data_IF_566188259818
#
_entry.id   IF_566188259818
#
_cell.length_a   1.000
_cell.length_b   1.000
_cell.length_c   1.000
_cell.angle_alpha   90.00
_cell.angle_beta   90.00
_cell.angle_gamma   90.00
#
_symmetry.space_group_name_H-M   'P 1'
#
loop_
_entity.id
_entity.type
_entity.pdbx_description
1 polymer ?
#
# COMPACT_ATOMS: atom_id res chain seq x y z
N UNK A 1 0.44 13.73 15.42
CA UNK A 1 0.91 14.20 16.33
C UNK A 1 1.99 14.36 17.52
N UNK A 2 2.53 15.11 17.72
CA UNK A 2 4.05 14.95 18.80
C UNK A 2 3.51 15.05 19.70
N UNK A 3 3.13 13.99 20.29
CA UNK A 3 3.57 13.56 22.22
C UNK A 3 4.58 13.25 22.43
N UNK A 4 5.60 14.13 23.31
CA UNK A 4 6.42 14.21 23.76
C UNK A 4 7.87 12.78 23.06
N UNK A 5 8.06 13.75 21.89
CA UNK A 5 9.33 13.37 21.21
C UNK A 5 9.47 11.85 21.13
N UNK A 6 8.12 11.13 20.79
CA UNK A 6 8.22 9.89 20.12
C UNK A 6 7.38 9.56 19.55
N UNK A 7 8.33 9.50 17.77
CA UNK A 7 7.61 9.29 16.74
C UNK A 7 6.30 7.95 17.15
N UNK A 8 5.03 8.51 16.60
CA UNK A 8 4.26 8.18 16.74
C UNK A 8 4.08 6.78 15.28
N UNK A 9 4.73 5.27 15.63
CA UNK A 9 4.92 4.20 14.77
C UNK A 9 3.80 3.39 14.26
N UNK A 10 3.01 3.51 14.90
CA UNK A 10 1.47 3.19 14.99
C UNK A 10 0.19 3.39 14.08
N UNK A 11 0.49 5.01 14.03
CA UNK A 11 -0.17 5.58 12.92
C UNK A 11 1.24 5.66 11.63
N UNK A 12 2.14 5.23 11.58
CA UNK A 12 3.20 5.26 10.46
C UNK A 12 2.61 4.00 9.87
N UNK A 13 2.55 2.71 10.57
CA UNK A 13 2.01 1.76 10.26
C UNK A 13 1.21 1.49 9.30
N UNK A 14 -0.42 2.10 10.05
CA UNK A 14 -1.73 1.88 9.53
C UNK A 14 -1.83 2.97 8.63
N UNK A 15 -1.22 3.62 8.17
CA UNK A 15 -1.21 4.35 7.14
C UNK A 15 -0.88 3.52 5.59
N UNK A 16 0.61 3.07 6.04
CA UNK A 16 1.42 2.18 4.95
C UNK A 16 0.62 1.17 4.89
N UNK A 17 -0.31 0.23 6.02
CA UNK A 17 -1.19 -0.59 5.46
C UNK A 17 -2.21 -0.41 4.53
N UNK A 18 -3.04 0.39 5.15
CA UNK A 18 -4.33 0.78 4.38
C UNK A 18 -3.82 1.30 2.83
N UNK A 19 -2.72 1.40 2.52
CA UNK A 19 -2.65 2.34 1.29
C UNK A 19 -2.01 1.20 0.50
N UNK A 20 -1.29 -0.10 1.12
CA UNK A 20 -0.91 -1.73 0.40
C UNK A 20 -2.44 -1.85 -0.97
N UNK A 21 -3.25 -2.13 -0.36
CA UNK A 21 -4.21 -2.81 -0.59
C UNK A 21 -4.47 -1.83 -2.07
N UNK A 22 -4.58 -0.62 -1.70
CA UNK A 22 -5.14 0.23 -2.70
C UNK A 22 -3.59 -0.01 -4.04
N UNK A 23 -3.06 0.28 -3.49
CA UNK A 23 -1.16 0.27 -4.77
C UNK A 23 -1.70 -1.43 -5.51
N UNK A 24 -2.01 -2.49 -4.71
CA UNK A 24 -2.67 -3.54 -5.14
C UNK A 24 -3.21 -3.20 -6.37
N UNK A 25 -4.46 -3.19 -6.27
CA UNK A 25 -5.87 -2.63 -7.26
C UNK A 25 -5.86 -2.18 -7.88
N UNK A 26 -4.57 -0.43 -7.69
CA UNK A 26 -4.26 0.13 -8.92
C UNK A 26 -3.04 -0.60 -10.05
N UNK A 27 -2.26 -1.57 -9.87
CA UNK A 27 -1.61 -2.48 -10.26
C UNK A 27 -2.45 -3.05 -11.09
N UNK A 28 -3.75 -4.09 -10.53
CA UNK A 28 -4.70 -4.90 -10.94
C UNK A 28 -5.63 -4.29 -12.23
N UNK A 29 -5.76 -2.76 -12.06
CA UNK A 29 -7.00 -2.63 -12.71
C UNK A 29 -5.90 -1.66 -13.81
N UNK A 30 -5.10 -1.18 -13.73
CA UNK A 30 -4.12 -0.59 -14.59
C UNK A 30 -2.43 -1.04 -14.99
N UNK A 31 -2.87 -2.46 -15.44
CA UNK A 31 -1.60 -3.21 -15.24
C UNK A 31 -0.40 -2.60 -16.22
N UNK A 32 -0.82 -2.20 -17.23
CA UNK A 32 -0.33 -1.98 -18.62
C UNK A 32 0.10 0.10 -18.23
N UNK A 33 0.03 0.61 -17.08
CA UNK A 33 0.55 2.02 -16.85
C UNK A 33 1.85 1.34 -16.09
N UNK A 34 3.30 2.45 -15.61
CA UNK A 34 4.18 2.27 -15.69
C UNK A 34 4.15 2.43 -13.87
N UNK A 35 5.22 1.42 -13.53
CA UNK A 35 5.13 1.76 -12.22
C UNK A 35 5.21 3.48 -11.29
N UNK A 36 5.69 4.44 -12.10
CA UNK A 36 6.04 5.80 -11.51
C UNK A 36 4.67 6.56 -11.98
N UNK A 37 3.89 5.96 -12.80
CA UNK A 37 2.45 6.23 -13.25
C UNK A 37 1.42 5.62 -12.11
N UNK A 38 1.87 4.76 -11.60
CA UNK A 38 0.81 3.97 -10.26
C UNK A 38 1.45 5.09 -8.92
N UNK A 39 2.65 5.30 -9.09
CA UNK A 39 3.15 6.20 -8.11
C UNK A 39 2.59 7.13 -7.73
N UNK A 40 2.60 7.99 -9.37
CA UNK A 40 2.29 9.46 -9.00
C UNK A 40 0.93 9.40 -8.60
N UNK A 41 -0.25 8.19 -8.60
CA UNK A 41 -1.39 8.75 -8.65
C UNK A 41 -1.58 8.84 -6.82
N UNK A 42 -0.72 7.38 -6.77
CA UNK A 42 -0.81 6.95 -4.93
C UNK A 42 -0.52 8.24 -4.44
N UNK A 43 0.92 8.44 -4.21
CA UNK A 43 1.16 10.02 -3.97
C UNK A 43 0.26 11.31 -3.79
N UNK A 44 -0.11 11.30 -5.30
CA UNK A 44 -1.49 12.74 -5.61
C UNK A 44 -2.91 12.12 -4.79
N UNK A 45 -3.51 10.93 -4.06
CA UNK A 45 -4.08 10.48 -3.43
C UNK A 45 -3.78 10.62 -1.88
N UNK A 46 -2.73 10.23 -1.84
CA UNK A 46 -1.96 10.54 -0.39
C UNK A 46 -1.98 11.97 0.10
N UNK A 47 -1.91 12.69 -1.49
CA UNK A 47 -1.39 14.20 -1.15
C UNK A 47 -2.85 15.08 -0.61
N UNK A 48 -4.06 14.15 -1.42
CA UNK A 48 -5.38 14.71 -1.44
C UNK A 48 -5.81 14.57 0.34
N UNK A 49 -5.84 13.40 0.52
CA UNK A 49 -5.82 13.54 1.97
C UNK A 49 -5.09 14.25 2.79
N UNK A 50 -3.66 14.30 2.92
CA UNK A 50 -3.49 15.63 3.83
C UNK A 50 -3.80 17.26 3.83
N UNK A 51 -3.64 17.60 2.65
CA UNK A 51 -4.55 18.33 2.39
C UNK A 51 -5.90 18.65 2.73
N UNK A 52 -7.03 17.41 2.83
CA UNK A 52 -8.39 17.07 3.30
C UNK A 52 -7.81 17.73 5.18
N UNK A 53 -7.44 16.73 5.85
CA UNK A 53 -6.41 16.60 7.34
C UNK A 53 -6.59 18.37 7.17
N UNK A 54 -5.93 19.00 6.63
CA UNK A 54 -5.22 20.50 6.92
C UNK A 54 -6.20 21.37 6.69
N UNK A 55 -6.97 21.37 5.89
CA UNK A 55 -8.32 22.28 5.73
C UNK A 55 -9.36 22.36 6.41
N UNK A 56 -9.61 20.65 6.85
CA UNK A 56 -11.07 20.54 7.95
C UNK A 56 -10.62 20.25 9.88
N UNK A 57 -9.19 20.54 9.88
CA UNK A 57 -8.50 20.56 10.88
C UNK A 57 -8.40 19.37 11.74
N UNK A 58 -8.65 17.74 10.96
CA UNK A 58 -9.27 16.92 11.84
C UNK A 58 -7.99 16.43 12.15
N UNK A 59 -6.80 16.52 11.80
CA UNK A 59 -5.54 15.55 12.26
C UNK A 59 -4.29 16.73 12.36
N UNK A 60 -3.49 16.36 13.02
CA UNK A 60 -2.11 16.67 12.83
C UNK A 60 -1.43 16.30 11.29
N UNK A 61 -1.66 16.99 10.27
CA UNK A 61 -0.60 16.87 9.20
C UNK A 61 0.83 17.14 8.94
N UNK A 62 1.15 15.67 8.65
CA UNK A 62 2.41 15.58 8.70
C UNK A 62 3.22 14.97 7.70
N UNK A 63 4.02 15.83 7.21
CA UNK A 63 4.31 15.32 5.68
C UNK A 63 5.14 13.51 5.72
N UNK A 64 5.35 13.01 6.94
CA UNK A 64 5.67 11.64 7.41
C UNK A 64 4.70 10.37 6.46
N UNK A 65 3.13 10.77 6.93
CA UNK A 65 2.13 10.22 6.58
C UNK A 65 1.95 10.36 4.93
N UNK A 66 2.49 11.02 4.18
CA UNK A 66 2.23 11.29 2.65
C UNK A 66 3.12 9.92 2.38
N UNK A 67 5.07 10.09 3.07
CA UNK A 67 5.65 9.02 2.58
C UNK A 67 5.42 8.02 2.85
N UNK A 68 4.86 7.52 4.20
CA UNK A 68 4.24 6.23 4.80
C UNK A 68 3.14 5.97 3.32
N UNK A 69 1.89 6.17 3.49
CA UNK A 69 1.40 5.85 2.10
C UNK A 69 1.82 5.62 0.81
N UNK A 70 2.56 6.39 0.16
CA UNK A 70 3.31 6.28 -0.93
C UNK A 70 4.08 5.18 -1.17
N UNK A 71 4.85 4.91 -0.02
CA UNK A 71 5.50 3.11 0.39
C UNK A 71 4.73 2.09 0.68
N UNK A 72 3.37 2.23 1.46
CA UNK A 72 2.73 1.39 1.63
C UNK A 72 2.01 1.03 -0.06
N UNK A 73 1.66 2.23 -0.85
CA UNK A 73 0.92 1.84 -1.97
C UNK A 73 2.34 1.32 -3.28
N UNK A 74 3.27 1.52 -2.99
CA UNK A 74 4.40 0.88 -3.50
C UNK A 74 4.57 -0.60 -3.41
N UNK A 75 4.41 -1.12 -2.08
CA UNK A 75 4.54 -2.42 -1.56
C UNK A 75 3.21 -3.23 -2.17
N UNK A 76 2.62 -2.43 -2.08
CA UNK A 76 1.10 -3.07 -2.50
C UNK A 76 0.98 -3.58 -4.38
N UNK A 77 1.72 -2.45 -5.19
CA UNK A 77 1.97 -2.46 -6.46
C UNK A 77 3.09 -4.00 -6.92
N UNK A 78 4.05 -3.82 -5.88
CA UNK A 78 5.20 -4.75 -6.14
C UNK A 78 4.61 -6.38 -5.72
N UNK A 79 4.24 -6.42 -4.56
CA UNK A 79 3.39 -7.34 -3.86
C UNK A 79 2.41 -8.42 -5.40
N UNK A 80 1.07 -7.14 -6.36
CA UNK A 80 0.94 -7.58 -7.00
C UNK A 80 2.00 -8.37 -8.25
N UNK A 81 2.81 -7.32 -8.66
CA UNK A 81 3.28 -7.75 -10.40
C UNK A 81 4.15 -8.96 -9.89
N UNK A 82 4.87 -9.22 -8.63
CA UNK A 82 5.43 -10.10 -8.13
C UNK A 82 4.37 -11.55 -8.19
N UNK A 83 3.64 -11.23 -7.49
CA UNK A 83 2.34 -12.34 -8.34
C UNK A 83 1.74 -13.07 -9.11
N UNK A 84 1.64 -11.90 -10.18
CA UNK A 84 1.45 -12.07 -11.78
C UNK A 84 2.39 -12.18 -12.04
N UNK A 85 3.43 -11.89 -11.78
CA UNK A 85 4.68 -13.05 -12.16
C UNK A 85 5.55 -14.17 -12.10
N UNK A 86 4.93 -14.58 -10.63
CA UNK A 86 5.25 -16.27 -10.04
C UNK A 86 3.62 -16.69 -10.70
N UNK A 87 2.64 -16.15 -10.80
CA UNK A 87 1.78 -17.23 -11.33
C UNK A 87 2.05 -17.79 -12.42
N UNK A 88 2.50 -16.47 -13.68
CA UNK A 88 2.82 -16.69 -14.87
C UNK A 88 4.12 -18.04 -14.59
N UNK A 89 4.67 -17.89 -14.13
CA UNK A 89 5.78 -18.73 -14.09
C UNK A 89 5.74 -19.95 -13.59
N UNK A 90 4.80 -20.42 -12.71
CA UNK A 90 4.24 -21.19 -11.47
C UNK A 90 3.14 -21.58 -11.63
N UNK A 91 1.51 -21.00 -11.88
CA UNK A 91 0.96 -21.31 -11.31
C UNK A 91 0.47 -22.90 -10.67
N UNK A 92 1.35 -24.11 -11.25
CA UNK A 92 0.80 -25.38 -10.28
C UNK A 92 1.78 -24.87 -8.70
N UNK A 93 2.85 -24.61 -8.50
CA UNK A 93 3.21 -25.10 -7.35
C UNK A 93 3.16 -24.36 -6.49
N UNK A 94 2.70 -22.50 -6.68
CA UNK A 94 1.80 -21.82 -5.55
C UNK A 94 0.77 -22.03 -5.29
N UNK A 95 -0.43 -22.08 -5.78
CA UNK A 95 -1.29 -22.80 -5.60
C UNK A 95 -1.49 -23.80 -4.75
N UNK A 96 -0.87 -24.90 -4.75
CA UNK A 96 -0.68 -26.36 -4.04
C UNK A 96 -0.23 -25.67 -2.65
N UNK A 97 0.61 -24.70 -2.24
CA UNK A 97 1.47 -24.14 -1.29
C UNK A 97 0.39 -23.15 -0.54
N UNK A 98 -0.15 -22.39 -1.24
CA UNK A 98 -1.44 -21.87 -1.01
C UNK A 98 -2.57 -22.31 -0.29
N UNK A 99 -2.96 -23.03 -1.05
CA UNK A 99 -3.94 -24.11 -0.80
C UNK A 99 -3.76 -24.75 0.66
N UNK A 100 -2.41 -25.49 0.77
CA UNK A 100 -2.27 -26.16 2.15
C UNK A 100 -1.82 -25.44 3.19
N UNK A 101 -1.35 -24.35 3.18
CA UNK A 101 -0.89 -23.22 4.29
C UNK A 101 -2.73 -22.57 4.54
N UNK A 102 -3.54 -22.78 3.56
CA UNK A 102 -5.04 -22.28 3.92
C UNK A 102 -5.94 -23.61 4.45
N UNK A 103 -5.71 -24.61 3.84
CA UNK A 103 -6.82 -26.07 4.39
C UNK A 103 -6.20 -26.51 5.45
N UNK A 104 -4.91 -26.51 6.76
CA UNK A 104 -4.77 -26.58 7.54
C UNK A 104 -5.03 -25.79 8.78
N UNK A 105 -6.08 -24.61 8.55
CA UNK A 105 -6.64 -23.78 9.54
C UNK A 105 -8.14 -24.40 9.72
N UNK A 106 -8.60 -25.41 8.98
CA UNK A 106 -9.80 -25.40 9.29
C UNK A 106 -10.31 -27.28 9.52
#
# INVERSE_FOLDING_TARGET
MVTNGKVNYSEMYLNALIFAPFGMYLAMLKPKWSILTQLALIALVSLSFEVLQYIFMIGSSDSTDLLMNTAGGLLGIIFYKVTVTLANTRAHSLLIGFALIGGSCF
#
